data_IF_171427296336
#
_entry.id   IF_171427296336
#
_cell.length_a   1.000
_cell.length_b   1.000
_cell.length_c   1.000
_cell.angle_alpha   90.00
_cell.angle_beta   90.00
_cell.angle_gamma   90.00
#
_symmetry.space_group_name_H-M   'P 1'
#
loop_
_entity.id
_entity.type
_entity.pdbx_description
1 polymer ?
#
# COMPACT_ATOMS: atom_id res chain seq x y z
N UNK A 1 -6.93 9.77 0.41
CA UNK A 1 -6.54 9.38 1.45
C UNK A 1 -5.25 8.99 1.11
N UNK A 2 -5.04 7.65 0.34
CA UNK A 2 -4.25 6.93 0.07
C UNK A 2 -2.64 7.86 -0.54
N UNK A 3 -2.76 8.72 -1.70
CA UNK A 3 -1.74 9.67 -1.75
C UNK A 3 -1.18 10.38 -1.10
N UNK A 4 -2.05 10.79 0.16
CA UNK A 4 -1.25 11.63 1.15
C UNK A 4 -0.70 10.78 1.99
N UNK A 5 -0.72 9.66 2.21
CA UNK A 5 0.13 8.78 3.09
C UNK A 5 1.82 8.39 2.23
N UNK A 6 1.04 8.12 0.95
CA UNK A 6 2.11 7.88 -0.25
C UNK A 6 2.98 9.08 -0.50
N UNK A 7 2.88 10.21 -0.33
CA UNK A 7 3.40 11.60 -0.21
C UNK A 7 4.49 11.59 0.88
N UNK A 8 3.70 11.61 1.96
CA UNK A 8 4.68 11.65 3.59
C UNK A 8 5.30 10.72 3.93
N UNK A 9 4.98 9.41 3.03
CA UNK A 9 5.98 8.12 3.27
C UNK A 9 7.41 8.42 2.20
N UNK A 10 7.15 9.13 0.96
CA UNK A 10 7.99 9.64 -0.15
C UNK A 10 9.14 11.13 0.23
N UNK A 11 8.41 11.67 0.91
CA UNK A 11 8.76 13.22 1.93
C UNK A 11 9.90 12.85 2.50
N UNK A 12 9.66 11.51 3.51
CA UNK A 12 10.36 11.16 4.93
C UNK A 12 11.37 10.37 3.87
N UNK A 13 11.81 10.54 2.58
CA UNK A 13 13.08 10.13 1.97
C UNK A 13 12.96 8.42 2.12
N UNK A 14 11.53 7.78 1.80
CA UNK A 14 11.42 6.28 1.22
C UNK A 14 11.86 6.10 -0.28
N UNK A 15 12.73 5.12 -1.00
CA UNK A 15 12.66 4.90 -2.15
C UNK A 15 11.24 4.58 -2.83
N UNK A 16 10.77 4.15 -2.67
CA UNK A 16 9.63 3.63 -2.92
C UNK A 16 7.86 3.26 -1.94
N UNK A 17 7.04 3.58 -2.34
CA UNK A 17 5.81 3.08 -1.31
C UNK A 17 4.72 2.67 -2.12
N UNK A 18 4.05 1.13 -1.13
CA UNK A 18 2.97 0.45 -2.12
C UNK A 18 2.01 0.50 -1.34
N UNK A 19 0.83 1.18 -1.41
CA UNK A 19 -0.25 0.68 -0.66
C UNK A 19 -1.07 -0.41 -1.37
N UNK A 20 -2.05 -0.87 -0.60
CA UNK A 20 -2.99 -1.56 -1.59
C UNK A 20 -4.17 -1.81 -0.18
N UNK A 21 -5.09 -1.48 -0.69
CA UNK A 21 -6.75 -1.41 -0.66
C UNK A 21 -7.41 -2.09 -1.40
N UNK A 22 -8.12 -3.26 0.06
CA UNK A 22 -8.34 -4.30 -0.91
C UNK A 22 -9.93 -4.40 -0.09
N UNK A 23 -11.46 -4.84 -0.59
CA UNK A 23 -12.53 -4.74 0.51
C UNK A 23 -13.66 -4.54 -0.77
N UNK A 24 -14.69 -4.11 0.23
CA UNK A 24 -16.11 -3.66 -0.30
C UNK A 24 -16.45 -2.43 -1.01
N UNK A 25 -15.14 -2.36 -1.90
CA UNK A 25 -14.72 -0.71 -1.60
C UNK A 25 -15.97 0.66 -2.22
N UNK A 26 -16.86 0.17 -3.38
CA UNK A 26 -17.81 0.96 -3.69
C UNK A 26 -19.34 0.33 -3.78
N UNK A 27 -19.14 -0.86 -3.44
CA UNK A 27 -20.56 -1.88 -3.85
C UNK A 27 -20.22 -3.49 -3.28
N UNK A 28 -20.87 -3.96 -3.79
CA UNK A 28 -21.10 -5.72 -2.69
C UNK A 28 -20.06 -6.44 -2.85
N UNK A 29 -19.54 -6.28 -4.08
CA UNK A 29 -18.33 -7.09 -4.68
C UNK A 29 -16.79 -6.31 -3.84
N UNK A 30 -16.19 -7.34 -4.10
CA UNK A 30 -14.54 -7.26 -3.37
C UNK A 30 -14.37 -6.15 -4.71
N UNK A 31 -13.13 -5.60 -3.77
CA UNK A 31 -12.24 -4.57 -5.21
C UNK A 31 -10.67 -4.52 -4.61
N UNK A 32 -9.87 -4.48 -4.89
CA UNK A 32 -8.75 -4.23 -4.75
C UNK A 32 -7.94 -3.03 -5.44
N UNK A 33 -7.61 -1.87 -4.64
CA UNK A 33 -6.53 -0.69 -5.56
C UNK A 33 -5.48 -0.93 -5.12
N UNK A 34 -4.47 -0.87 -6.03
CA UNK A 34 -3.02 -0.46 -5.70
C UNK A 34 -3.08 0.82 -6.04
N UNK A 35 -2.06 1.46 -4.99
CA UNK A 35 -1.59 2.58 -5.25
C UNK A 35 0.21 2.68 -5.38
N UNK A 36 1.03 2.96 -5.92
CA UNK A 36 2.30 2.69 -6.09
C UNK A 36 3.35 3.88 -6.69
N UNK A 37 4.62 4.62 -5.94
CA UNK A 37 4.93 5.07 -6.14
C UNK A 37 6.31 4.84 -5.85
N UNK A 38 7.09 5.66 -6.79
CA UNK A 38 9.23 5.42 -6.54
C UNK A 38 9.30 3.78 -6.91
N UNK A 39 10.40 3.14 -6.45
CA UNK A 39 11.23 2.05 -6.50
C UNK A 39 10.31 0.70 -5.67
N UNK A 40 9.75 -0.30 -6.13
CA UNK A 40 9.40 -0.89 -5.51
C UNK A 40 9.88 -2.82 -5.90
N UNK A 41 10.53 -3.38 -4.79
CA UNK A 41 11.29 -4.50 -5.33
C UNK A 41 9.95 -5.73 -5.16
N UNK A 42 9.43 -6.34 -5.87
CA UNK A 42 8.45 -7.59 -5.46
C UNK A 42 8.82 -8.98 -5.37
N UNK A 43 10.63 -9.57 -6.23
CA UNK A 43 10.75 -10.74 -6.16
C UNK A 43 12.40 -10.56 -5.68
N UNK A 44 12.68 -11.65 -5.09
CA UNK A 44 14.33 -12.06 -4.83
C UNK A 44 14.42 -12.14 -3.02
N UNK A 45 15.04 -12.11 -2.56
CA UNK A 45 15.62 -12.21 -1.25
C UNK A 45 15.77 -10.85 -0.53
N UNK A 46 16.21 -10.03 -1.66
CA UNK A 46 15.85 -8.19 -1.14
C UNK A 46 15.27 -7.61 -0.58
N UNK A 47 13.84 -8.14 -0.85
CA UNK A 47 12.56 -8.29 -0.21
C UNK A 47 12.50 -8.17 1.08
N UNK A 48 13.33 -8.57 1.56
CA UNK A 48 13.47 -8.95 3.31
C UNK A 48 14.18 -7.99 4.09
N UNK A 49 15.47 -7.67 3.18
CA UNK A 49 15.57 -6.35 3.90
C UNK A 49 15.37 -5.25 3.45
N UNK A 50 14.69 -4.61 2.44
CA UNK A 50 14.91 -3.57 1.82
C UNK A 50 13.31 -2.91 1.47
N UNK A 51 12.21 -4.05 2.11
CA UNK A 51 10.88 -3.45 1.72
C UNK A 51 10.22 -4.12 3.61
N UNK A 52 9.77 -3.11 4.00
CA UNK A 52 8.91 -3.24 5.11
C UNK A 52 7.67 -3.40 5.09
N UNK A 53 6.65 -3.93 5.23
CA UNK A 53 4.98 -4.63 5.33
C UNK A 53 4.55 -4.44 6.67
N UNK A 54 3.00 -3.47 6.39
CA UNK A 54 2.48 -3.88 7.31
C UNK A 54 0.91 -3.91 7.16
N UNK A 55 0.02 -4.89 7.67
CA UNK A 55 -1.42 -5.58 7.34
C UNK A 55 -2.29 -4.75 8.30
N UNK A 56 -3.44 -3.53 8.29
CA UNK A 56 -4.25 -3.77 9.51
C UNK A 56 -5.94 -3.74 8.66
N UNK A 57 -7.16 -4.43 9.83
CA UNK A 57 -8.02 -4.43 9.19
C UNK A 57 -8.84 -3.17 9.70
N UNK A 58 -10.13 -2.92 8.88
CA UNK A 58 -10.66 -1.95 9.26
C UNK A 58 -12.22 -2.34 8.75
N UNK A 59 -13.14 -2.51 10.30
CA UNK A 59 -14.68 -2.64 10.35
C UNK A 59 -15.21 -0.97 9.59
N UNK A 60 -15.60 -1.83 8.92
CA UNK A 60 -16.81 -0.84 8.06
C UNK A 60 -18.23 -1.35 8.07
N UNK A 61 -18.96 -0.45 8.58
CA UNK A 61 -20.48 -0.18 8.22
C UNK A 61 -20.97 -0.51 6.77
N UNK A 62 -20.98 -1.56 6.44
CA UNK A 62 -20.80 -1.91 4.71
C UNK A 62 -22.34 -2.13 3.87
#
# INVERSE_FOLDING_TARGET
ACYGVLRFIMESGAKGCEVVVSGKLRGQRAKSMKFVDGLMIHSGDPVNYYVDTAVRHVLLRQ
#
